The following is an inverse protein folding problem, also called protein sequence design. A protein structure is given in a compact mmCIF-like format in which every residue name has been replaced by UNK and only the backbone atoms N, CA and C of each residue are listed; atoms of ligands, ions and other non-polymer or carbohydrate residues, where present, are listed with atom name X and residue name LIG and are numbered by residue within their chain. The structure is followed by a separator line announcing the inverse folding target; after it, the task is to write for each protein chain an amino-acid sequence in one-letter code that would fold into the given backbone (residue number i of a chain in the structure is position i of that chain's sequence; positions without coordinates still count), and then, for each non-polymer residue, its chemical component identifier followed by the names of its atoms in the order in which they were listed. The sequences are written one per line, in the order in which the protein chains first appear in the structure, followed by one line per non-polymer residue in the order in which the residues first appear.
data_IF_820079100166
#
_entry.id   IF_820079100166
#
_cell.length_a   1.000
_cell.length_b   1.000
_cell.length_c   1.000
_cell.angle_alpha   90.00
_cell.angle_beta   90.00
_cell.angle_gamma   90.00
#
_symmetry.space_group_name_H-M   'P 1'
#
loop_
_entity.id
_entity.type
_entity.pdbx_description
1 polymer ?
#
# COMPACT_ATOMS: atom_id res chain seq x y z
N UNK A 1 -4.36 -1.24 8.57
CA UNK A 1 -5.18 -0.28 7.79
C UNK A 1 -6.22 -1.16 7.16
N UNK A 2 -5.81 -2.03 6.11
CA UNK A 2 -6.70 -2.89 5.59
C UNK A 2 -7.59 -3.48 6.40
N UNK A 3 -7.43 -4.31 7.38
CA UNK A 3 -8.14 -4.98 8.34
C UNK A 3 -9.32 -3.99 9.15
N UNK A 4 -8.80 -2.87 9.40
CA UNK A 4 -9.80 -2.16 9.93
C UNK A 4 -10.54 -1.09 9.24
N UNK A 5 -10.53 -0.98 7.66
CA UNK A 5 -11.39 -0.54 6.41
C UNK A 5 -11.95 -1.30 6.28
N UNK A 6 -11.96 -2.84 6.14
CA UNK A 6 -13.03 -4.10 6.20
C UNK A 6 -13.81 -4.33 7.32
N UNK A 7 -13.23 -3.68 9.08
CA UNK A 7 -14.72 -3.92 10.17
C UNK A 7 -14.07 -4.96 10.94
N UNK A 8 -13.04 -5.81 10.58
CA UNK A 8 -12.53 -6.39 10.94
C UNK A 8 -12.59 -6.50 13.12
N UNK A 9 -12.81 -7.14 13.93
CA UNK A 9 -12.82 -6.74 15.34
C UNK A 9 -11.58 -7.06 15.89
N UNK A 10 -10.49 -8.03 14.94
CA UNK A 10 -9.20 -8.09 15.21
C UNK A 10 -8.54 -7.63 14.32
N UNK A 11 -7.76 -6.48 14.70
CA UNK A 11 -7.23 -5.53 14.20
C UNK A 11 -5.88 -5.44 15.28
N UNK A 12 -5.26 -5.88 16.09
CA UNK A 12 -4.54 -5.76 16.97
C UNK A 12 -2.91 -6.76 16.71
N UNK A 13 -3.57 -7.88 15.70
CA UNK A 13 -2.78 -8.67 15.44
C UNK A 13 -1.69 -8.95 13.90
N UNK A 14 -1.06 -8.01 13.67
CA UNK A 14 -0.87 -8.17 12.13
C UNK A 14 0.73 -8.80 12.15
N UNK A 15 0.83 -9.71 11.16
CA UNK A 15 2.35 -10.23 10.73
C UNK A 15 2.66 -9.46 9.46
N UNK A 16 3.77 -9.14 8.99
CA UNK A 16 4.40 -8.40 8.38
C UNK A 16 3.70 -9.39 6.54
N UNK A 17 3.65 -8.37 6.16
CA UNK A 17 3.13 -8.75 4.85
C UNK A 17 4.12 -9.48 3.81
N UNK A 18 4.54 -10.81 3.81
CA UNK A 18 4.77 -11.64 2.66
C UNK A 18 4.03 -11.72 1.46
N UNK A 19 4.57 -10.52 0.55
CA UNK A 19 3.75 -11.22 -0.50
C UNK A 19 2.50 -9.61 -1.18
N UNK A 20 1.13 -9.88 -0.93
CA UNK A 20 0.27 -9.34 -1.05
C UNK A 20 -0.74 -9.73 -0.75
N UNK A 21 -1.98 -9.04 0.08
CA UNK A 21 -3.26 -9.55 0.24
C UNK A 21 -4.18 -8.80 -0.98
N UNK A 22 -5.42 -9.11 -1.63
CA UNK A 22 -6.30 -8.88 -1.83
C UNK A 22 -7.68 -8.21 -1.36
N UNK A 23 -8.44 -7.01 -1.90
CA UNK A 23 -9.92 -7.44 -0.62
C UNK A 23 -10.63 -6.21 -1.26
N UNK A 24 -11.71 -6.62 -1.60
CA UNK A 24 -12.96 -5.68 -2.06
C UNK A 24 -13.72 -4.90 -0.92
N UNK A 25 -13.51 -3.31 -1.23
CA UNK A 25 -14.56 -2.61 -0.34
C UNK A 25 -15.52 -2.14 -0.94
N UNK A 26 -16.88 -2.23 -0.38
CA UNK A 26 -18.09 -1.40 -0.96
C UNK A 26 -18.49 -0.18 0.00
N UNK A 27 -18.61 0.66 -0.60
CA UNK A 27 -18.51 2.40 -0.04
C UNK A 27 -19.47 2.82 -0.90
N UNK A 28 -20.55 3.32 -0.49
CA UNK A 28 -21.58 3.96 -0.95
C UNK A 28 -22.23 3.09 -1.95
N UNK A 29 -22.17 3.55 -3.24
CA UNK A 29 -22.63 2.82 -4.42
C UNK A 29 -21.39 2.88 -5.13
N UNK A 30 -19.96 2.41 -4.63
CA UNK A 30 -18.75 2.16 -5.60
C UNK A 30 -18.17 0.85 -4.91
N UNK A 31 -17.53 0.05 -5.52
CA UNK A 31 -16.73 -0.76 -5.51
C UNK A 31 -14.86 -0.67 -5.53
N UNK A 32 -14.23 -0.83 -4.39
CA UNK A 32 -12.71 -0.49 -4.59
C UNK A 32 -12.59 -1.95 -4.00
N UNK A 33 -11.12 -2.50 -5.25
CA UNK A 33 -10.54 -3.74 -5.03
C UNK A 33 -9.06 -3.05 -4.60
N UNK A 34 -8.48 -3.20 -3.43
CA UNK A 34 -7.32 -2.62 -2.69
C UNK A 34 -6.18 -4.30 -2.76
N UNK A 35 -4.96 -3.53 -2.97
CA UNK A 35 -4.05 -4.36 -2.95
C UNK A 35 -3.39 -4.00 -1.57
N UNK A 36 -3.06 -4.69 -0.75
CA UNK A 36 -1.99 -4.48 0.29
C UNK A 36 -0.93 -5.02 -0.28
N UNK A 37 0.70 -4.60 -0.16
CA UNK A 37 1.51 -5.14 -0.44
C UNK A 37 2.12 -4.93 0.53
N UNK A 38 3.50 -5.83 0.43
CA UNK A 38 4.45 -5.94 1.63
C UNK A 38 5.50 -4.45 1.56
N UNK A 39 6.08 -3.85 2.32
CA UNK A 39 6.95 -2.80 2.30
C UNK A 39 8.26 -2.75 2.67
N UNK A 40 8.62 -4.04 2.74
CA UNK A 40 10.27 -4.48 3.24
C UNK A 40 10.79 -4.73 2.12
N UNK A 41 12.34 -3.89 2.17
CA UNK A 41 13.36 -3.63 1.27
C UNK A 41 13.21 -4.59 0.07
N UNK A 42 13.05 -5.95 0.39
CA UNK A 42 13.53 -6.86 -0.45
C UNK A 42 12.20 -7.25 -1.46
N UNK A 43 11.35 -6.82 -1.01
CA UNK A 43 9.85 -7.15 -2.04
C UNK A 43 9.60 -5.97 -2.55
N UNK A 44 9.80 -4.64 -2.16
CA UNK A 44 9.58 -3.46 -2.78
C UNK A 44 9.62 -3.27 -4.57
N UNK A 45 10.85 -4.09 -5.03
CA UNK A 45 10.65 -4.34 -6.24
C UNK A 45 9.36 -5.09 -7.08
N UNK A 46 9.02 -5.45 -5.92
CA UNK A 46 7.46 -6.09 -6.79
C UNK A 46 6.58 -5.43 -6.87
N UNK A 47 6.29 -4.14 -6.57
CA UNK A 47 5.55 -2.88 -6.36
C UNK A 47 4.85 -2.62 -7.94
N UNK A 48 6.12 -2.55 -8.68
CA UNK A 48 5.03 -2.66 -10.06
C UNK A 48 3.96 -3.97 -10.92
N UNK A 49 4.14 -4.77 -10.25
CA UNK A 49 3.35 -5.54 -11.04
C UNK A 49 1.97 -5.14 -10.53
N UNK A 50 1.81 -4.28 -9.53
CA UNK A 50 0.30 -3.75 -8.96
C UNK A 50 0.15 -2.10 -10.04
N UNK A 51 0.73 -1.61 -10.87
CA UNK A 51 0.59 -0.57 -11.26
C UNK A 51 -0.16 -0.64 -12.09
N UNK A 52 -0.42 -1.57 -13.41
CA UNK A 52 -1.46 -1.44 -14.49
C UNK A 52 -2.55 -1.72 -13.91
N UNK A 53 -3.62 -0.99 -14.23
CA UNK A 53 -4.81 -0.97 -13.85
C UNK A 53 -5.28 -0.52 -12.23
N UNK A 54 -4.34 0.44 -11.72
CA UNK A 54 -4.42 1.24 -10.29
C UNK A 54 -4.54 2.32 -10.85
N UNK A 55 -5.53 3.35 -10.10
CA UNK A 55 -6.49 4.30 -10.22
C UNK A 55 -5.66 5.67 -8.87
N UNK A 56 -5.30 4.80 -8.25
CA UNK A 56 -5.12 5.64 -6.98
C UNK A 56 -3.90 4.86 -6.04
N UNK A 57 -2.36 5.39 -5.34
CA UNK A 57 -1.89 4.57 -4.67
C UNK A 57 -2.38 5.13 -3.04
N UNK A 58 -2.25 4.46 -2.22
CA UNK A 58 -2.41 4.98 -0.87
C UNK A 58 -0.92 4.73 -0.03
N UNK A 59 0.40 5.51 -0.17
CA UNK A 59 1.15 5.81 0.20
C UNK A 59 0.99 5.89 2.03
N UNK A 60 1.56 4.67 2.81
CA UNK A 60 1.58 4.69 4.45
C UNK A 60 2.98 5.19 4.90
N UNK A 61 2.99 6.35 5.67
CA UNK A 61 4.14 6.22 6.42
C UNK A 61 4.10 6.53 8.07
N UNK A 62 5.28 5.98 8.81
CA UNK A 62 5.00 5.49 10.19
C UNK A 62 5.32 6.92 10.55
N UNK A 63 4.55 7.78 10.96
CA UNK A 63 4.70 8.51 11.34
C UNK A 63 6.14 9.29 12.84
N UNK A 64 5.81 7.83 13.64
CA UNK A 64 6.77 8.01 14.72
C UNK A 64 7.51 7.62 14.50
N UNK A 65 8.38 7.30 13.46
CA UNK A 65 10.00 6.45 13.14
C UNK A 65 10.28 7.59 12.06
N UNK A 66 10.63 8.92 12.76
CA UNK A 66 11.96 10.03 11.76
C UNK A 66 12.84 9.45 11.43
N UNK A 67 13.78 8.31 11.80
CA UNK A 67 14.59 7.73 11.14
C UNK A 67 14.03 7.19 9.65
N UNK A 68 13.11 6.89 9.16
CA UNK A 68 13.10 6.24 8.28
C UNK A 68 12.36 7.22 7.40
N UNK A 69 12.14 8.31 7.23
CA UNK A 69 11.67 9.68 6.74
C UNK A 69 12.53 9.74 5.29
N UNK A 70 13.65 9.79 5.55
CA UNK A 70 14.45 9.89 3.78
C UNK A 70 14.41 8.28 3.37
N UNK A 71 13.96 7.29 3.94
CA UNK A 71 13.92 6.34 2.90
C UNK A 71 12.27 6.62 2.65
N UNK A 72 11.59 6.71 3.42
CA UNK A 72 10.03 6.86 3.05
C UNK A 72 9.84 7.76 1.56
N UNK A 73 10.36 9.14 1.67
CA UNK A 73 10.58 10.37 0.89
C UNK A 73 11.34 9.93 -0.44
N UNK A 74 12.27 8.86 -0.88
CA UNK A 74 12.92 8.65 -1.59
C UNK A 74 11.92 7.78 -2.31
N UNK A 75 11.41 6.88 -1.81
CA UNK A 75 10.74 5.36 -2.33
C UNK A 75 9.23 6.19 -3.23
N UNK A 76 8.80 6.90 -2.28
CA UNK A 76 7.53 7.78 -2.69
C UNK A 76 8.01 8.49 -3.72
N UNK A 77 9.48 9.31 -4.01
CA UNK A 77 9.74 10.41 -5.27
C UNK A 77 9.91 9.17 -6.33
N UNK A 78 10.39 8.01 -5.85
CA UNK A 78 10.24 6.39 -7.12
C UNK A 78 8.94 6.49 -7.53
N UNK A 79 8.14 6.04 -7.02
CA UNK A 79 6.38 6.27 -7.41
C UNK A 79 6.12 6.44 -8.20
N UNK A 80 5.87 8.44 -7.64
CA UNK A 80 5.58 9.18 -8.46
C UNK A 80 6.55 9.70 -9.62
N UNK A 81 7.37 9.41 -9.71
CA UNK A 81 8.48 9.24 -10.77
C UNK A 81 8.34 8.15 -11.82
N UNK A 82 7.32 6.75 -11.87
CA UNK A 82 7.13 5.69 -12.52
C UNK A 82 6.23 6.48 -13.56
N UNK A 83 6.11 5.85 -14.57
CA UNK A 83 5.48 5.87 -15.94
C UNK A 83 4.44 5.34 -16.33
N UNK A 84 4.33 4.48 -15.31
CA UNK A 84 3.24 3.53 -15.63
C UNK A 84 2.06 3.93 -14.24
N UNK A 85 2.41 5.16 -13.35
CA UNK A 85 1.61 5.64 -12.76
C UNK A 85 1.21 7.35 -12.99
N UNK A 86 2.18 7.84 -14.55
CA UNK A 86 1.55 8.69 -14.50
C UNK A 86 0.61 8.73 -16.15
N UNK A 87 -0.76 8.83 -15.01
CA UNK A 87 -2.04 9.05 -15.87
C UNK A 87 -1.94 10.38 -17.11
#
# INVERSE_FOLDING_TARGET
ILKRLMGDDDFDQTVATIGFDMRELEYGRSTFSLWDVGGQSGVRPMWKHYFIGTHAIIFVVDAADDKRFPEAKAELQRLAADVELRG
#
